data_IF_201325877973
#
_entry.id   IF_201325877973
#
_cell.length_a   1.000
_cell.length_b   1.000
_cell.length_c   1.000
_cell.angle_alpha   90.00
_cell.angle_beta   90.00
_cell.angle_gamma   90.00
#
_symmetry.space_group_name_H-M   'P 1'
#
loop_
_entity.id
_entity.type
_entity.pdbx_description
1 polymer ?
#
# COMPACT_ATOMS: atom_id res chain seq x y z
N UNK A 1 28.31 -33.76 -1.08
CA UNK A 1 26.79 -33.22 -2.24
C UNK A 1 26.51 -32.09 -1.49
N UNK A 2 26.95 -30.75 -2.10
CA UNK A 2 26.23 -29.86 -1.52
C UNK A 2 24.69 -29.68 -2.11
N UNK A 3 23.82 -29.44 -0.78
CA UNK A 3 22.28 -29.46 -1.47
C UNK A 3 22.19 -27.98 -1.75
N UNK A 4 21.95 -27.60 -3.32
CA UNK A 4 21.38 -26.51 -4.27
C UNK A 4 19.98 -25.69 -3.07
N UNK A 5 20.80 -24.79 -2.90
CA UNK A 5 19.39 -24.18 -2.01
C UNK A 5 18.50 -23.43 -3.12
N UNK A 6 17.44 -24.80 -3.20
CA UNK A 6 15.90 -24.74 -4.11
C UNK A 6 15.46 -23.16 -3.48
N UNK A 7 15.79 -22.14 -2.57
CA UNK A 7 14.31 -21.44 -2.50
C UNK A 7 13.91 -20.35 -3.30
N UNK A 8 12.97 -20.19 -3.57
CA UNK A 8 12.22 -19.58 -4.41
C UNK A 8 13.48 -18.67 -4.38
N UNK A 9 14.19 -17.63 -5.58
CA UNK A 9 15.37 -16.65 -5.97
C UNK A 9 14.21 -15.68 -5.61
N UNK A 10 13.92 -14.70 -5.31
CA UNK A 10 13.63 -13.15 -5.14
C UNK A 10 13.79 -12.27 -5.98
N UNK A 11 13.33 -12.11 -7.10
CA UNK A 11 13.76 -11.12 -7.87
C UNK A 11 13.63 -9.69 -7.25
N UNK A 12 14.92 -9.41 -6.85
CA UNK A 12 14.21 -8.05 -5.76
C UNK A 12 14.27 -6.97 -7.26
N UNK A 13 14.96 -6.76 -8.42
CA UNK A 13 14.52 -5.96 -9.08
C UNK A 13 13.55 -5.81 -9.92
N UNK A 14 13.12 -6.61 -10.01
CA UNK A 14 11.31 -6.86 -10.15
C UNK A 14 10.65 -6.37 -9.10
N UNK A 15 10.82 -6.61 -7.87
CA UNK A 15 9.94 -6.33 -6.52
C UNK A 15 9.94 -4.64 -6.63
N UNK A 16 11.43 -4.19 -6.88
CA UNK A 16 11.78 -2.69 -6.66
C UNK A 16 10.84 -2.04 -8.16
N UNK A 17 10.84 -2.31 -8.74
CA UNK A 17 10.49 -1.83 -10.15
C UNK A 17 8.80 -1.69 -10.00
N UNK A 18 8.22 -2.89 -9.71
CA UNK A 18 7.08 -2.98 -9.39
C UNK A 18 6.84 -1.87 -7.82
N UNK A 19 7.30 -1.50 -7.32
CA UNK A 19 7.40 -1.23 -5.49
C UNK A 19 7.29 0.30 -6.50
N UNK A 20 8.01 0.89 -7.17
CA UNK A 20 8.04 2.02 -7.80
C UNK A 20 6.55 1.95 -8.60
N UNK A 21 6.34 1.70 -9.16
CA UNK A 21 4.92 1.26 -10.07
C UNK A 21 3.79 1.97 -8.87
N UNK A 22 4.12 0.92 -7.35
CA UNK A 22 2.95 0.74 -7.08
C UNK A 22 2.98 2.27 -6.33
N UNK A 23 3.97 2.90 -5.64
CA UNK A 23 4.19 4.06 -4.75
C UNK A 23 3.29 5.46 -6.10
N UNK A 24 3.82 5.22 -7.28
CA UNK A 24 3.59 6.36 -8.29
C UNK A 24 2.32 6.35 -8.41
N UNK A 25 1.53 5.50 -8.18
CA UNK A 25 -0.39 5.17 -8.54
C UNK A 25 -0.83 5.29 -7.56
N UNK A 26 -0.11 5.28 -6.31
CA UNK A 26 -0.39 5.46 -4.88
C UNK A 26 -0.18 7.52 -4.98
N UNK A 27 1.05 7.31 -4.91
CA UNK A 27 0.64 9.37 -5.24
C UNK A 27 -0.28 9.90 -5.99
N UNK A 28 -1.17 9.68 -7.68
CA UNK A 28 -1.70 10.11 -8.09
C UNK A 28 -3.20 9.85 -7.17
N UNK A 29 -2.94 8.39 -6.65
CA UNK A 29 -4.52 8.78 -6.07
C UNK A 29 -4.56 9.78 -5.20
N UNK A 30 -3.58 10.07 -4.34
CA UNK A 30 -4.02 11.17 -2.81
C UNK A 30 -3.81 12.25 -3.59
N UNK A 31 -3.28 12.65 -5.10
CA UNK A 31 -3.43 14.18 -5.56
C UNK A 31 -4.36 13.93 -6.08
N UNK A 32 -5.62 13.49 -6.72
CA UNK A 32 -6.20 13.50 -7.25
C UNK A 32 -7.73 13.21 -6.17
N UNK A 33 -7.39 13.13 -4.95
CA UNK A 33 -8.38 13.07 -3.82
C UNK A 33 -8.21 14.73 -3.14
N UNK A 34 -6.84 15.02 -3.44
CA UNK A 34 -6.73 16.61 -2.16
C UNK A 34 -7.43 17.13 -3.47
N UNK A 35 -6.98 17.22 -5.20
CA UNK A 35 -7.91 18.36 -5.93
C UNK A 35 -9.60 18.21 -5.80
N UNK A 36 -10.10 16.79 -5.48
CA UNK A 36 -11.52 16.88 -4.86
C UNK A 36 -11.98 17.98 -3.97
N UNK A 37 -10.87 18.27 -2.96
CA UNK A 37 -10.93 18.77 -1.57
C UNK A 37 -11.02 20.73 -1.67
N UNK A 38 -10.14 21.08 -2.84
CA UNK A 38 -10.11 22.45 -3.01
C UNK A 38 -11.35 22.75 -4.12
N UNK A 39 -12.09 21.46 -4.68
CA UNK A 39 -12.93 22.33 -5.87
C UNK A 39 -14.26 22.45 -4.95
N UNK A 40 -14.70 21.93 -3.88
CA UNK A 40 -15.83 21.76 -2.80
C UNK A 40 -15.70 23.23 -1.59
N UNK A 41 -15.04 24.13 -2.21
CA UNK A 41 -14.59 25.28 -1.53
C UNK A 41 -15.46 26.52 -1.19
N UNK A 42 -16.87 25.94 -0.51
CA UNK A 42 -18.03 27.48 -0.48
C UNK A 42 -18.36 27.49 0.90
N UNK A 43 -18.04 26.43 2.28
CA UNK A 43 -17.95 26.73 3.62
C UNK A 43 -17.01 26.48 4.41
N UNK A 44 -16.25 27.05 5.44
CA UNK A 44 -15.45 27.33 5.83
C UNK A 44 -15.24 26.66 7.25
N UNK A 45 -16.26 26.18 7.97
CA UNK A 45 -16.36 25.93 9.16
C UNK A 45 -16.97 24.18 9.00
N UNK A 46 -17.15 23.75 8.21
CA UNK A 46 -17.90 22.25 7.54
C UNK A 46 -16.19 21.49 7.26
N UNK A 47 -15.36 22.51 7.09
CA UNK A 47 -14.24 21.92 6.13
C UNK A 47 -13.51 20.96 6.73
N UNK A 48 -13.07 21.16 8.01
CA UNK A 48 -11.70 20.64 9.05
C UNK A 48 -12.61 18.98 9.55
N UNK A 49 -14.04 18.87 9.50
CA UNK A 49 -14.11 17.55 10.00
C UNK A 49 -14.46 16.85 8.38
N UNK A 50 -15.02 17.15 7.32
CA UNK A 50 -14.95 16.72 5.98
C UNK A 50 -13.70 16.76 5.17
N UNK A 51 -12.27 17.56 5.91
CA UNK A 51 -11.10 17.17 5.34
C UNK A 51 -10.58 16.16 6.11
N UNK A 52 -10.46 16.16 7.38
CA UNK A 52 -10.23 14.53 8.06
C UNK A 52 -11.08 13.49 7.93
N UNK A 53 -12.04 13.49 7.29
CA UNK A 53 -13.03 12.10 7.03
C UNK A 53 -12.17 12.31 5.52
N UNK A 54 -12.06 13.12 4.55
CA UNK A 54 -11.70 12.48 3.46
C UNK A 54 -10.18 12.10 3.29
N UNK A 55 -9.47 12.60 4.04
CA UNK A 55 -7.89 12.20 3.91
C UNK A 55 -8.36 10.34 4.36
N UNK A 56 -8.99 10.37 5.89
CA UNK A 56 -9.22 8.82 5.95
C UNK A 56 -9.56 7.86 5.07
N UNK A 57 -10.48 8.55 4.06
CA UNK A 57 -10.93 7.47 2.55
C UNK A 57 -10.02 7.31 2.24
N UNK A 58 -9.31 8.32 1.61
CA UNK A 58 -8.22 8.78 0.75
C UNK A 58 -7.08 7.68 1.09
N UNK A 59 -6.49 7.70 1.84
CA UNK A 59 -5.63 6.71 2.84
C UNK A 59 -6.01 5.22 2.78
N UNK A 60 -7.23 4.99 3.11
CA UNK A 60 -7.95 3.40 2.89
C UNK A 60 -7.97 2.96 1.54
N UNK A 61 -8.17 4.03 0.84
CA UNK A 61 -8.30 3.41 -1.04
C UNK A 61 -7.01 3.39 -1.10
N UNK A 62 -6.16 3.95 -1.05
CA UNK A 62 -4.79 4.05 -1.43
C UNK A 62 -4.02 2.34 -0.86
N UNK A 63 -4.24 2.66 0.32
CA UNK A 63 -3.87 0.82 1.13
C UNK A 63 -5.01 -0.46 0.21
N UNK A 64 -6.08 -0.19 0.14
CA UNK A 64 -6.47 -1.44 -0.25
C UNK A 64 -6.55 -1.92 -1.67
N UNK A 65 -5.69 -0.20 -2.59
CA UNK A 65 -5.69 -0.87 -3.88
C UNK A 65 -3.91 -1.49 -3.97
N UNK A 66 -3.30 -1.10 -2.82
CA UNK A 66 -1.84 -1.63 -2.77
C UNK A 66 -1.87 -3.21 -2.34
N UNK A 67 -2.73 -3.31 -1.07
CA UNK A 67 -3.06 -4.69 -0.76
C UNK A 67 -3.60 -5.32 -1.93
N UNK A 68 -4.57 -4.86 -2.72
CA UNK A 68 -4.71 -5.90 -3.92
C UNK A 68 -4.12 -6.20 -4.81
N UNK A 69 -2.99 -4.99 -5.16
CA UNK A 69 -2.27 -5.67 -6.22
C UNK A 69 -0.82 -6.23 -6.06
N UNK A 70 -0.32 -6.19 -4.77
CA UNK A 70 0.41 -7.02 -4.43
C UNK A 70 -0.02 -8.57 -4.03
N UNK A 71 -1.26 -8.40 -3.33
CA UNK A 71 -2.00 -10.11 -3.09
C UNK A 71 -2.52 -10.92 -4.29
N UNK A 72 -2.31 -9.85 -6.26
CA UNK A 72 -2.60 -9.86 -6.99
C UNK A 72 -1.27 -10.35 -8.22
N UNK A 73 -0.39 -10.25 -7.95
CA UNK A 73 1.35 -10.65 -8.10
C UNK A 73 2.06 -11.11 -7.30
N UNK A 74 1.75 -11.24 -5.82
CA UNK A 74 2.67 -12.16 -5.19
C UNK A 74 1.99 -12.60 -3.97
N UNK A 75 0.68 -13.66 -5.04
CA UNK A 75 -0.25 -13.64 -3.69
C UNK A 75 0.34 -14.99 -2.68
N UNK A 76 1.58 -15.34 -3.12
CA UNK A 76 2.28 -16.46 -2.27
C UNK A 76 3.64 -15.75 -0.89
N UNK A 77 3.53 -14.13 -1.05
CA UNK A 77 4.54 -13.45 -0.17
C UNK A 77 3.08 -13.13 1.18
N UNK A 78 3.99 -12.95 2.08
CA UNK A 78 3.03 -12.02 3.31
C UNK A 78 3.13 -10.79 3.24
N UNK A 79 1.47 -10.18 3.79
CA UNK A 79 1.80 -9.31 4.21
C UNK A 79 1.32 -8.49 5.55
N UNK A 80 2.18 -7.98 6.07
CA UNK A 80 1.99 -7.00 7.43
C UNK A 80 1.93 -5.31 7.43
N UNK A 81 0.34 -5.03 7.42
CA UNK A 81 0.04 -3.92 7.46
C UNK A 81 -0.33 -2.94 8.95
N UNK A 82 0.43 -1.91 9.40
CA UNK A 82 -0.36 -1.21 10.70
C UNK A 82 -1.78 -1.86 11.14
N UNK A 83 -2.77 -1.29 10.11
CA UNK A 83 -4.12 -1.85 10.86
C UNK A 83 -4.16 -3.65 10.84
N UNK A 84 -3.45 -4.41 9.62
CA UNK A 84 -3.73 -5.56 9.42
C UNK A 84 -2.82 -7.21 9.93
N UNK A 85 -1.73 -5.81 11.30
CA UNK A 85 -0.78 -6.69 12.45
C UNK A 85 -1.39 -7.71 13.22
N UNK A 86 -1.84 -8.69 12.77
CA UNK A 86 -2.06 -9.49 13.73
C UNK A 86 -1.08 -10.69 14.80
N UNK A 87 0.01 -9.91 15.09
CA UNK A 87 1.02 -10.69 15.78
C UNK A 87 2.32 -11.79 15.59
N UNK A 88 1.78 -11.56 13.94
CA UNK A 88 2.70 -12.49 13.52
C UNK A 88 4.45 -13.05 13.41
N UNK A 89 5.17 -13.60 13.39
CA UNK A 89 6.43 -13.86 13.23
C UNK A 89 6.69 -13.17 11.91
N UNK A 90 7.62 -13.25 11.59
CA UNK A 90 8.45 -12.44 10.33
C UNK A 90 9.44 -13.46 10.53
N UNK A 91 9.20 -14.56 9.03
CA UNK A 91 10.04 -15.25 8.92
C UNK A 91 10.77 -15.37 7.55
N UNK A 92 11.41 -16.38 7.19
CA UNK A 92 12.27 -16.03 5.96
C UNK A 92 11.60 -16.04 4.77
N UNK A 93 10.33 -15.99 4.47
CA UNK A 93 9.38 -15.88 3.66
C UNK A 93 9.14 -14.41 2.97
N UNK A 94 8.91 -14.12 2.25
CA UNK A 94 8.91 -12.68 1.57
C UNK A 94 7.69 -12.16 2.19
N UNK A 95 7.98 -11.14 2.64
CA UNK A 95 6.86 -10.14 3.41
C UNK A 95 7.20 -8.61 3.27
N UNK A 96 5.80 -8.52 2.54
CA UNK A 96 5.67 -7.05 2.64
C UNK A 96 5.40 -6.23 4.01
N UNK A 97 5.86 -5.41 4.40
CA UNK A 97 5.69 -4.47 5.39
C UNK A 97 5.40 -3.15 4.99
N UNK A 98 3.98 -2.77 5.26
CA UNK A 98 3.50 -1.47 5.23
C UNK A 98 2.49 -0.76 6.27
N UNK A 99 2.86 0.53 6.63
CA UNK A 99 1.35 1.55 7.07
C UNK A 99 0.54 1.61 5.96
#
# INVERSE_FOLDING_TARGET
MIANDMSPQVDVDEILAFTIKLALEAGEMIRVGQARRFACESAVEATKVNTVDLVTEVDKAVEASILKRISSAYPDHKFMGEETYAGEAITDDPTWIGS
#
